data_IF_243073645897
#
_entry.id   IF_243073645897
#
_cell.length_a   1.000
_cell.length_b   1.000
_cell.length_c   1.000
_cell.angle_alpha   90.00
_cell.angle_beta   90.00
_cell.angle_gamma   90.00
#
_symmetry.space_group_name_H-M   'P 1'
#
loop_
_entity.id
_entity.type
_entity.pdbx_description
1 polymer ?
#
# COMPACT_ATOMS: atom_id res chain seq x y z
N UNK A 1 -38.91 58.86 26.35
CA UNK A 1 -40.02 58.72 26.78
C UNK A 1 -40.16 57.16 26.63
N UNK A 2 -40.36 56.19 27.43
CA UNK A 2 -40.35 54.64 27.65
C UNK A 2 -39.03 53.94 27.63
N UNK A 3 -38.78 53.06 28.51
CA UNK A 3 -39.65 52.52 29.52
C UNK A 3 -38.36 51.80 30.44
N UNK A 4 -38.59 51.99 32.06
CA UNK A 4 -37.74 51.21 32.71
C UNK A 4 -38.37 50.13 33.72
N UNK A 5 -37.30 49.15 33.86
CA UNK A 5 -37.52 48.55 35.26
C UNK A 5 -39.13 48.50 35.83
N UNK A 6 -39.22 47.08 36.57
CA UNK A 6 -38.67 46.50 37.46
C UNK A 6 -38.93 45.07 38.08
N UNK A 7 -38.83 44.10 38.57
CA UNK A 7 -38.82 42.77 38.48
C UNK A 7 -39.86 42.21 40.18
N UNK A 8 -39.97 40.84 40.42
CA UNK A 8 -39.91 40.13 41.42
C UNK A 8 -41.22 39.16 41.73
N UNK A 9 -40.64 37.66 42.11
CA UNK A 9 -41.11 36.97 42.98
C UNK A 9 -41.34 35.62 42.71
N UNK A 10 -40.61 34.80 43.72
CA UNK A 10 -40.46 33.51 43.83
C UNK A 10 -41.13 32.22 44.48
N UNK A 11 -41.25 31.56 43.68
CA UNK A 11 -41.92 30.05 45.24
C UNK A 11 -43.65 29.63 45.18
N UNK A 12 -43.42 28.59 45.78
CA UNK A 12 -44.48 27.85 46.52
C UNK A 12 -45.50 26.75 45.35
N UNK A 13 -44.67 25.67 45.26
CA UNK A 13 -45.34 24.06 45.85
C UNK A 13 -46.72 23.77 45.87
N UNK A 14 -46.94 22.64 44.91
CA UNK A 14 -47.32 21.36 45.76
C UNK A 14 -48.97 21.54 45.91
N UNK A 15 -49.84 20.79 45.43
CA UNK A 15 -50.00 19.06 45.44
C UNK A 15 -51.17 18.64 44.35
N UNK A 16 -51.37 17.91 43.67
CA UNK A 16 -52.47 16.73 43.82
C UNK A 16 -52.55 15.68 42.39
N UNK A 17 -52.05 14.41 43.17
CA UNK A 17 -52.56 13.07 43.32
C UNK A 17 -53.22 12.76 42.08
N UNK A 18 -52.69 10.74 41.75
CA UNK A 18 -53.67 9.76 41.38
C UNK A 18 -53.83 9.87 39.58
N UNK A 19 -53.85 9.08 38.80
CA UNK A 19 -53.30 7.28 38.65
C UNK A 19 -52.91 7.00 37.94
N UNK A 20 -51.37 5.94 37.48
CA UNK A 20 -52.24 4.77 38.33
C UNK A 20 -51.58 3.60 37.01
N UNK A 21 -50.47 2.61 37.72
CA UNK A 21 -50.08 1.11 36.61
C UNK A 21 -48.62 1.60 35.86
N UNK A 22 -47.12 1.15 36.37
CA UNK A 22 -46.35 0.37 36.38
C UNK A 22 -46.24 -0.14 34.93
N UNK A 23 -44.90 -0.60 34.85
CA UNK A 23 -43.66 -0.90 35.03
C UNK A 23 -42.22 -0.70 34.62
N UNK A 24 -41.74 -0.15 35.24
CA UNK A 24 -39.86 -0.52 34.63
C UNK A 24 -39.24 0.28 33.52
N UNK A 25 -38.13 0.98 33.89
CA UNK A 25 -37.26 1.36 33.64
C UNK A 25 -36.28 0.60 32.82
N UNK A 26 -35.37 1.40 31.97
CA UNK A 26 -34.30 1.67 31.68
C UNK A 26 -33.61 2.97 30.92
N UNK A 27 -32.91 3.53 31.54
CA UNK A 27 -31.67 3.95 31.24
C UNK A 27 -31.65 5.11 29.48
N UNK A 28 -31.54 6.47 29.94
CA UNK A 28 -31.15 7.29 28.69
C UNK A 28 -29.89 7.29 28.43
N UNK A 29 -29.30 6.85 27.15
CA UNK A 29 -28.15 7.21 27.33
C UNK A 29 -27.98 8.19 25.69
N UNK A 30 -27.37 9.20 25.91
CA UNK A 30 -27.16 10.69 24.89
C UNK A 30 -26.30 9.64 24.09
N UNK A 31 -26.49 9.65 22.85
CA UNK A 31 -25.37 9.46 22.02
C UNK A 31 -25.06 10.75 21.13
N UNK A 32 -24.03 11.61 21.93
CA UNK A 32 -22.85 12.56 20.83
C UNK A 32 -22.32 11.57 19.95
N UNK A 33 -22.42 11.70 18.58
CA UNK A 33 -21.71 11.00 18.12
C UNK A 33 -20.15 12.22 17.89
N UNK A 34 -19.09 11.58 18.67
CA UNK A 34 -17.83 12.46 18.35
C UNK A 34 -17.41 11.54 17.11
N UNK A 35 -17.11 12.44 15.94
CA UNK A 35 -16.17 11.89 14.80
C UNK A 35 -15.19 11.74 15.42
N UNK A 36 -14.61 10.42 15.59
CA UNK A 36 -13.56 10.29 16.03
C UNK A 36 -12.78 9.64 14.87
N UNK A 37 -11.62 10.50 14.03
CA UNK A 37 -10.90 10.32 13.23
C UNK A 37 -9.95 9.16 13.54
N UNK A 38 -9.83 8.14 13.59
CA UNK A 38 -9.06 6.78 14.21
C UNK A 38 -8.23 6.93 12.69
N UNK A 39 -6.86 7.20 13.31
CA UNK A 39 -5.49 7.15 12.34
C UNK A 39 -6.01 5.64 11.46
N UNK A 40 -6.11 5.82 10.38
CA UNK A 40 -6.25 4.51 9.51
C UNK A 40 -4.55 3.94 9.39
N UNK A 41 -3.91 2.95 10.62
CA UNK A 41 -2.79 2.29 10.29
C UNK A 41 -2.67 0.84 9.16
N UNK A 42 -2.12 0.05 7.90
CA UNK A 42 -2.03 -0.61 7.80
C UNK A 42 -2.00 -1.72 8.72
N UNK A 43 -3.10 -2.70 8.45
CA UNK A 43 -2.80 -3.95 9.21
C UNK A 43 -1.71 -4.64 7.99
N UNK A 44 -0.50 -5.74 9.03
CA UNK A 44 0.27 -6.14 8.04
C UNK A 44 -0.42 -7.74 7.32
N UNK A 45 0.57 -7.51 6.08
CA UNK A 45 0.10 -9.06 5.65
C UNK A 45 0.32 -10.58 6.53
N UNK A 46 -1.03 -10.83 6.66
CA UNK A 46 -0.67 -12.08 7.27
C UNK A 46 0.10 -12.53 6.85
N UNK A 47 1.31 -13.84 7.27
CA UNK A 47 1.96 -14.95 6.68
C UNK A 47 1.20 -15.37 5.89
N UNK A 48 1.91 -16.04 4.22
CA UNK A 48 1.37 -16.60 3.49
C UNK A 48 1.18 -18.08 4.44
N UNK A 49 0.45 -18.59 4.90
CA UNK A 49 0.30 -19.99 5.65
C UNK A 49 0.12 -20.74 3.69
N UNK A 50 0.96 -21.78 3.88
CA UNK A 50 1.44 -22.44 3.04
C UNK A 50 0.78 -23.88 3.38
N UNK A 51 -0.99 -23.65 2.71
CA UNK A 51 -0.85 -25.29 3.26
C UNK A 51 -0.12 -26.23 2.74
N UNK A 52 1.17 -27.06 3.93
CA UNK A 52 1.34 -28.18 3.28
C UNK A 52 0.52 -29.41 2.39
N UNK A 53 0.50 -29.32 1.51
CA UNK A 53 0.52 -30.47 0.44
C UNK A 53 1.12 -31.51 0.10
N UNK A 54 1.39 -31.86 1.05
CA UNK A 54 2.60 -33.48 0.78
C UNK A 54 2.21 -34.14 -1.21
N UNK A 55 3.00 -33.56 -1.88
CA UNK A 55 3.65 -33.08 -3.36
C UNK A 55 4.16 -34.14 -3.32
N UNK A 56 4.31 -35.73 -3.83
CA UNK A 56 5.52 -36.36 -4.24
C UNK A 56 6.39 -36.02 -5.23
N UNK A 57 7.56 -36.04 -5.47
CA UNK A 57 8.20 -35.92 -6.48
C UNK A 57 7.91 -35.66 -7.87
N UNK A 58 7.44 -34.56 -8.49
CA UNK A 58 7.82 -34.34 -9.53
C UNK A 58 8.29 -32.79 -9.67
N UNK A 59 9.93 -32.62 -9.54
CA UNK A 59 9.98 -30.84 -9.60
C UNK A 59 10.07 -29.83 -10.71
N UNK A 60 8.90 -30.07 -11.39
CA UNK A 60 8.74 -28.88 -12.18
C UNK A 60 9.41 -27.40 -11.50
N UNK A 61 10.30 -27.17 -11.35
CA UNK A 61 10.82 -25.54 -11.47
C UNK A 61 10.17 -24.80 -12.07
N UNK A 62 8.80 -24.20 -11.15
CA UNK A 62 8.18 -22.78 -11.69
C UNK A 62 9.32 -21.80 -11.89
N UNK A 63 10.12 -21.36 -13.29
CA UNK A 63 11.14 -20.15 -13.04
C UNK A 63 10.55 -19.30 -12.79
N UNK A 64 11.02 -18.76 -12.02
CA UNK A 64 10.91 -16.86 -11.92
C UNK A 64 10.74 -16.28 -13.21
N UNK A 65 10.43 -15.82 -14.07
CA UNK A 65 10.62 -15.13 -15.16
C UNK A 65 11.48 -14.17 -15.18
N UNK A 66 12.28 -13.79 -15.26
CA UNK A 66 13.41 -12.79 -15.41
C UNK A 66 13.09 -11.59 -16.57
N UNK A 67 11.89 -11.75 -17.34
CA UNK A 67 12.21 -11.31 -18.65
C UNK A 67 11.88 -9.55 -18.14
N UNK A 68 11.78 -8.95 -18.89
CA UNK A 68 11.23 -7.33 -18.66
C UNK A 68 10.06 -7.55 -18.75
N UNK A 69 9.28 -6.04 -18.21
CA UNK A 69 7.96 -6.00 -17.91
C UNK A 69 7.83 -4.39 -19.00
N UNK A 70 7.75 -4.96 -20.20
CA UNK A 70 7.34 -3.56 -21.43
C UNK A 70 5.96 -3.84 -22.05
N UNK A 71 5.52 -5.11 -21.71
CA UNK A 71 4.23 -5.51 -22.81
C UNK A 71 2.79 -4.64 -22.25
N UNK A 72 3.03 -4.21 -21.00
CA UNK A 72 2.08 -3.14 -20.15
C UNK A 72 1.95 -2.10 -21.03
N UNK A 73 2.97 -1.49 -21.22
CA UNK A 73 2.88 -0.50 -21.80
C UNK A 73 2.35 -0.15 -23.07
N UNK A 74 2.19 -0.99 -24.25
CA UNK A 74 1.36 -1.09 -24.92
C UNK A 74 -0.01 -0.80 -24.54
N UNK A 75 -0.40 -1.58 -23.71
CA UNK A 75 -2.32 -0.86 -23.17
C UNK A 75 -2.63 0.60 -23.07
N UNK A 76 -3.80 0.89 -23.30
CA UNK A 76 -4.09 2.29 -23.47
C UNK A 76 -4.59 2.42 -22.25
N UNK A 77 -4.03 4.06 -22.00
CA UNK A 77 -4.69 4.49 -20.77
C UNK A 77 -6.58 4.32 -20.63
N UNK A 78 -6.77 4.20 -19.54
CA UNK A 78 -8.29 4.02 -19.23
C UNK A 78 -8.79 4.23 -18.04
N UNK A 79 -9.79 4.92 -17.80
CA UNK A 79 -10.25 4.93 -16.16
C UNK A 79 -10.06 3.58 -15.42
N UNK A 80 -10.37 4.01 -14.03
CA UNK A 80 -9.66 2.79 -13.41
C UNK A 80 -10.80 1.40 -13.00
N UNK A 81 -12.02 2.24 -13.32
CA UNK A 81 -12.87 0.88 -13.25
C UNK A 81 -12.62 0.12 -14.76
N UNK A 82 -12.42 0.45 -15.70
CA UNK A 82 -11.95 -0.18 -16.96
C UNK A 82 -10.66 -0.78 -16.94
N UNK A 83 -9.49 -0.67 -16.30
CA UNK A 83 -8.70 -0.99 -16.17
C UNK A 83 -8.29 -2.07 -15.22
N UNK A 84 -9.21 -2.03 -14.23
CA UNK A 84 -9.43 -3.15 -13.16
C UNK A 84 -10.95 -4.20 -13.49
N UNK A 85 -11.32 -3.68 -14.62
CA UNK A 85 -12.50 -4.62 -15.24
C UNK A 85 -11.02 -5.79 -15.81
N UNK A 86 -10.58 -6.99 -16.17
CA UNK A 86 -9.57 -8.19 -16.37
C UNK A 86 -9.38 -8.69 -15.44
N UNK A 87 -9.63 -8.04 -13.47
CA UNK A 87 -9.10 -8.23 -12.51
C UNK A 87 -10.24 -8.63 -11.61
N UNK A 88 -11.57 -8.22 -11.85
CA UNK A 88 -12.97 -8.21 -11.18
C UNK A 88 -12.93 -9.75 -11.13
N UNK A 89 -12.72 -10.85 -11.61
CA UNK A 89 -13.44 -12.43 -11.47
C UNK A 89 -12.28 -13.37 -11.04
N UNK A 90 -10.74 -12.02 -10.41
CA UNK A 90 -9.71 -12.40 -10.06
C UNK A 90 -9.35 -12.44 -8.27
N UNK A 91 -9.77 -10.39 -7.94
CA UNK A 91 -9.91 -10.54 -6.55
C UNK A 91 -11.15 -10.52 -5.89
N UNK A 92 -11.27 -10.60 -5.18
CA UNK A 92 -12.26 -10.62 -4.12
C UNK A 92 -12.82 -9.18 -4.27
N UNK A 93 -14.09 -8.99 -4.12
CA UNK A 93 -15.13 -7.65 -4.00
C UNK A 93 -14.55 -6.42 -4.47
N UNK A 94 -13.75 -6.42 -5.96
CA UNK A 94 -12.44 -5.20 -6.37
C UNK A 94 -13.53 -4.30 -6.62
N UNK A 95 -15.03 -4.40 -7.21
CA UNK A 95 -15.43 -3.06 -7.40
C UNK A 95 -15.88 -2.40 -6.50
N UNK A 96 -16.14 -3.05 -5.20
CA UNK A 96 -16.22 -2.05 -3.69
C UNK A 96 -15.13 -1.43 -3.47
N UNK A 97 -14.16 -2.15 -3.99
CA UNK A 97 -12.50 -1.23 -3.61
C UNK A 97 -12.47 -0.31 -4.58
N UNK A 98 -12.77 -0.52 -5.69
CA UNK A 98 -11.99 0.70 -6.76
C UNK A 98 -13.46 1.39 -6.59
N UNK A 99 -14.61 1.40 -6.49
CA UNK A 99 -15.36 2.64 -6.20
C UNK A 99 -15.02 3.54 -4.55
N UNK A 100 -14.45 2.64 -3.55
CA UNK A 100 -13.54 2.96 -2.78
C UNK A 100 -12.68 4.25 -2.78
N UNK A 101 -11.84 3.58 -3.34
CA UNK A 101 -10.76 4.15 -4.10
C UNK A 101 -10.93 5.67 -4.45
N UNK A 102 -12.20 5.75 -5.67
CA UNK A 102 -12.75 6.59 -6.27
C UNK A 102 -13.19 8.14 -5.59
N UNK A 103 -14.23 7.55 -4.48
CA UNK A 103 -14.41 8.19 -3.57
C UNK A 103 -14.15 9.11 -2.76
N UNK A 104 -12.63 8.36 -2.00
CA UNK A 104 -12.06 8.86 -1.55
C UNK A 104 -10.73 9.89 -1.95
N UNK A 105 -11.17 9.60 -3.51
CA UNK A 105 -9.89 10.45 -4.07
C UNK A 105 -10.75 12.08 -4.26
N UNK A 106 -9.71 13.10 -3.55
CA UNK A 106 -10.25 14.30 -3.79
C UNK A 106 -10.50 14.93 -5.19
N UNK A 107 -11.48 15.33 -5.81
CA UNK A 107 -12.01 16.38 -6.91
C UNK A 107 -11.27 16.85 -8.02
N UNK A 108 -9.80 17.30 -7.37
CA UNK A 108 -8.61 18.06 -7.95
C UNK A 108 -7.65 17.59 -6.68
N UNK A 109 -7.70 15.83 -7.51
CA UNK A 109 -5.94 15.70 -6.85
C UNK A 109 -4.67 16.31 -6.55
N UNK A 110 -3.41 16.21 -6.11
CA UNK A 110 -2.49 16.94 -5.94
C UNK A 110 -1.43 16.37 -7.40
N UNK A 111 -0.46 17.02 -7.34
CA UNK A 111 0.58 16.61 -8.43
C UNK A 111 0.00 16.50 -10.14
N UNK A 112 -0.78 17.04 -10.11
CA UNK A 112 -1.48 17.21 -11.51
C UNK A 112 -1.82 15.69 -11.91
N UNK A 113 -2.25 14.77 -11.22
CA UNK A 113 -2.77 13.18 -11.39
C UNK A 113 -4.34 13.66 -11.89
N UNK A 114 -4.57 12.98 -12.37
CA UNK A 114 -6.68 12.88 -12.83
C UNK A 114 -7.23 12.12 -11.51
N UNK A 115 -8.32 12.00 -11.32
CA UNK A 115 -8.85 11.39 -10.56
C UNK A 115 -8.63 9.89 -10.60
N UNK A 116 -8.39 9.40 -11.55
CA UNK A 116 -8.54 7.87 -11.99
C UNK A 116 -6.82 7.39 -11.31
N UNK A 117 -5.88 8.28 -11.72
CA UNK A 117 -4.70 7.63 -11.48
C UNK A 117 -4.36 7.97 -10.34
N UNK A 118 -4.59 9.03 -9.14
CA UNK A 118 -4.70 9.29 -7.76
C UNK A 118 -5.42 8.03 -6.98
N UNK A 119 -6.39 7.70 -7.82
CA UNK A 119 -7.51 6.65 -6.96
C UNK A 119 -6.69 4.86 -7.21
N UNK A 120 -5.72 4.92 -8.69
CA UNK A 120 -4.89 3.55 -8.99
C UNK A 120 -4.28 3.75 -7.70
N UNK A 121 -2.98 5.10 -7.76
CA UNK A 121 -2.49 5.17 -5.84
C UNK A 121 -2.82 4.62 -4.96
N UNK A 122 -4.14 5.20 -4.97
CA UNK A 122 -5.00 4.80 -3.32
C UNK A 122 -5.83 3.34 -3.60
N UNK A 123 -5.85 2.63 -4.54
CA UNK A 123 -6.18 1.08 -4.78
C UNK A 123 -5.12 0.32 -4.19
N UNK A 124 -4.28 0.74 -5.10
CA UNK A 124 -3.23 -0.30 -4.37
C UNK A 124 -2.61 -0.07 -2.99
N UNK A 125 -3.08 1.09 -2.08
CA UNK A 125 -2.07 1.10 -0.71
C UNK A 125 -3.59 0.34 0.06
N UNK A 126 -4.88 0.19 -0.36
CA UNK A 126 -5.94 -0.11 0.82
C UNK A 126 -5.52 -1.87 0.56
N UNK A 127 -5.83 -2.12 1.96
CA UNK A 127 -6.15 -3.50 2.22
C UNK A 127 -7.74 -4.22 2.37
N UNK A 128 -7.50 -5.29 2.16
CA UNK A 128 -8.76 -5.66 1.94
C UNK A 128 -8.79 -6.51 3.12
N UNK A 129 -10.33 -7.08 4.22
CA UNK A 129 -10.42 -7.59 4.53
C UNK A 129 -10.16 -9.28 4.68
N UNK A 130 -9.49 -9.49 5.39
CA UNK A 130 -9.06 -11.01 5.57
C UNK A 130 -10.60 -12.08 5.81
N UNK A 131 -10.13 -12.97 5.43
CA UNK A 131 -9.09 -13.83 4.76
C UNK A 131 -8.30 -12.94 3.41
N UNK A 132 -8.92 -12.79 2.64
CA UNK A 132 -8.99 -11.83 1.10
C UNK A 132 -7.81 -10.95 0.96
N UNK A 133 -6.86 -11.66 0.09
CA UNK A 133 -5.89 -10.82 -1.09
C UNK A 133 -6.26 -9.48 -1.47
N UNK A 134 -5.79 -8.51 -1.09
CA UNK A 134 -5.91 -6.90 -1.73
C UNK A 134 -5.29 -7.05 -2.93
N UNK A 135 -5.50 -5.92 -4.09
CA UNK A 135 -5.16 -5.84 -4.91
C UNK A 135 -3.28 -5.73 -4.93
N UNK A 136 -2.75 -5.10 -4.40
CA UNK A 136 -0.88 -5.08 -4.15
C UNK A 136 -0.41 -6.56 -3.88
N UNK A 137 -0.92 -6.89 -2.92
CA UNK A 137 -0.68 -8.33 -1.90
C UNK A 137 -0.67 -9.41 -3.35
N UNK A 138 -1.73 -9.68 -4.17
CA UNK A 138 -1.93 -10.22 -5.48
C UNK A 138 -0.99 -10.24 -6.24
N UNK A 139 -0.87 -8.74 -6.87
CA UNK A 139 0.02 -8.01 -8.23
C UNK A 139 1.25 -8.49 -7.80
N UNK A 140 1.57 -7.87 -6.36
CA UNK A 140 3.16 -8.13 -5.87
C UNK A 140 4.23 -9.99 -5.43
N UNK A 141 2.42 -10.91 -5.43
CA UNK A 141 2.78 -12.11 -5.51
C UNK A 141 3.23 -12.33 -7.16
N UNK A 142 2.52 -12.32 -8.04
CA UNK A 142 2.16 -12.68 -9.38
C UNK A 142 4.02 -11.96 -9.83
N UNK A 143 4.08 -10.79 -9.56
CA UNK A 143 5.29 -10.09 -9.86
C UNK A 143 6.35 -10.64 -9.82
N UNK A 144 6.41 -11.25 -8.72
CA UNK A 144 7.36 -12.07 -7.77
C UNK A 144 7.94 -13.57 -7.92
N UNK A 145 6.33 -14.16 -8.31
CA UNK A 145 6.93 -15.76 -8.21
C UNK A 145 5.77 -16.74 -9.35
N UNK A 146 5.50 -15.11 -9.94
CA UNK A 146 4.45 -16.33 -11.64
C UNK A 146 5.22 -15.86 -12.66
N UNK A 147 4.25 -16.31 -13.88
CA UNK A 147 5.17 -16.14 -15.11
C UNK A 147 4.79 -15.10 -15.21
N UNK A 148 5.73 -14.09 -16.71
CA UNK A 148 4.83 -12.43 -17.07
C UNK A 148 3.50 -13.13 -17.28
N UNK A 149 3.18 -14.27 -18.39
CA UNK A 149 2.09 -14.45 -18.78
C UNK A 149 0.39 -14.28 -17.61
N UNK A 150 1.00 -14.87 -16.30
CA UNK A 150 -0.18 -14.70 -15.03
C UNK A 150 -0.03 -13.00 -14.92
N UNK A 151 1.13 -12.09 -15.50
CA UNK A 151 0.83 -10.43 -15.21
C UNK A 151 -0.62 -10.16 -16.27
N UNK A 152 -0.69 -10.62 -17.24
CA UNK A 152 -1.52 -10.35 -18.55
C UNK A 152 -2.76 -9.41 -17.82
N UNK A 153 -3.70 -9.98 -16.86
CA UNK A 153 -4.48 -9.54 -16.69
C UNK A 153 -4.27 -8.41 -15.67
N UNK A 154 -3.44 -8.17 -15.28
CA UNK A 154 -2.96 -6.58 -14.58
C UNK A 154 -2.56 -5.43 -15.34
N UNK A 155 -2.08 -5.79 -16.57
CA UNK A 155 -1.56 -4.82 -17.16
C UNK A 155 -2.31 -3.50 -17.40
N UNK A 156 -3.57 -3.68 -17.63
CA UNK A 156 -4.08 -2.52 -17.91
C UNK A 156 -4.19 -1.53 -16.63
N UNK A 157 -4.64 -2.26 -15.46
CA UNK A 157 -4.03 -1.77 -14.08
C UNK A 157 -2.76 -1.00 -13.91
N UNK A 158 -1.71 -1.77 -14.71
CA UNK A 158 -0.40 -1.44 -14.72
C UNK A 158 0.18 -0.39 -15.15
N UNK A 159 -0.49 0.12 -16.33
CA UNK A 159 -0.61 1.32 -17.64
C UNK A 159 -1.12 2.67 -16.72
N UNK A 160 -2.39 2.56 -15.74
CA UNK A 160 -2.90 3.22 -15.49
C UNK A 160 -1.94 3.81 -13.98
N UNK A 161 -1.90 2.72 -13.20
CA UNK A 161 -1.37 2.60 -11.91
C UNK A 161 0.59 3.40 -12.24
N UNK A 162 1.27 2.55 -13.34
CA UNK A 162 2.66 3.27 -13.32
C UNK A 162 2.38 4.64 -14.30
N UNK A 163 1.42 5.21 -15.02
CA UNK A 163 1.60 6.40 -15.59
C UNK A 163 1.08 7.95 -14.00
N UNK A 164 0.49 7.22 -13.45
CA UNK A 164 0.46 8.21 -12.11
C UNK A 164 1.79 8.05 -11.33
N UNK A 165 1.86 6.93 -10.78
CA UNK A 165 3.65 7.47 -10.27
C UNK A 165 4.69 7.96 -11.10
N UNK A 166 5.10 7.77 -12.61
CA UNK A 166 6.08 8.11 -13.22
C UNK A 166 5.62 10.05 -13.29
N UNK A 167 4.21 10.02 -13.31
CA UNK A 167 4.03 11.71 -13.05
C UNK A 167 4.58 12.27 -11.44
N UNK A 168 4.63 11.26 -10.71
CA UNK A 168 4.74 11.60 -9.54
C UNK A 168 6.39 12.11 -9.39
N UNK A 169 6.52 13.55 -8.68
CA UNK A 169 8.49 13.38 -8.42
C UNK A 169 9.19 12.42 -7.75
N UNK A 170 10.37 12.38 -8.84
CA UNK A 170 11.09 11.00 -7.70
C UNK A 170 11.60 11.92 -6.40
N UNK A 171 11.92 11.00 -5.42
CA UNK A 171 12.87 11.66 -4.22
C UNK A 171 14.34 12.20 -4.54
N UNK A 172 14.61 12.60 -3.76
CA UNK A 172 16.12 12.90 -4.28
C UNK A 172 16.86 11.63 -3.64
N UNK A 173 18.26 11.28 -4.15
CA UNK A 173 18.67 9.88 -3.57
C UNK A 173 18.51 10.05 -2.07
N UNK A 174 17.92 8.37 -1.28
CA UNK A 174 17.96 8.51 -0.12
C UNK A 174 18.24 6.98 0.55
N UNK A 175 18.23 6.69 1.58
CA UNK A 175 18.25 5.54 2.43
C UNK A 175 17.00 5.52 2.79
N UNK A 176 16.54 4.58 2.26
CA UNK A 176 14.85 3.63 2.71
C UNK A 176 15.28 2.76 3.34
N UNK A 177 14.32 2.08 4.37
CA UNK A 177 14.27 0.75 4.65
C UNK A 177 12.76 -0.09 4.79
N UNK A 178 12.80 -1.72 4.79
CA UNK A 178 11.98 -2.22 4.66
C UNK A 178 12.22 -3.78 5.52
N UNK A 179 11.33 -4.20 6.49
CA UNK A 179 11.16 -4.60 7.68
C UNK A 179 10.71 -6.29 6.94
N UNK A 180 10.77 -7.33 6.95
CA UNK A 180 10.13 -8.49 6.67
C UNK A 180 10.14 -9.76 8.28
N UNK A 181 9.31 -10.28 8.18
CA UNK A 181 9.48 -11.32 9.32
C UNK A 181 9.98 -12.74 9.00
N UNK A 182 11.04 -12.44 8.24
CA UNK A 182 11.58 -13.88 7.72
C UNK A 182 13.18 -13.43 7.37
N UNK A 183 13.89 -14.57 7.54
CA UNK A 183 14.92 -14.78 6.99
C UNK A 183 15.51 -14.80 5.82
N UNK A 184 16.09 -13.92 5.03
CA UNK A 184 16.71 -13.77 3.39
C UNK A 184 18.05 -13.91 3.42
N UNK A 185 19.12 -13.72 4.47
CA UNK A 185 20.14 -13.93 3.96
C UNK A 185 20.80 -14.29 3.28
N UNK A 186 20.14 -15.72 3.07
CA UNK A 186 20.76 -16.35 2.10
C UNK A 186 20.39 -16.41 0.15
N UNK A 187 19.41 -15.45 0.57
CA UNK A 187 18.99 -14.96 -1.28
C UNK A 187 19.90 -13.97 -1.49
N UNK A 188 20.37 -13.07 -0.97
CA UNK A 188 21.19 -11.63 -1.03
C UNK A 188 22.52 -12.20 -0.54
N UNK A 189 23.54 -12.96 -1.13
CA UNK A 189 24.95 -12.81 -1.06
C UNK A 189 25.61 -11.48 -1.27
N UNK A 190 26.69 -11.09 -0.77
CA UNK A 190 27.17 -9.68 -0.91
C UNK A 190 27.85 -9.97 -2.32
N UNK A 191 28.12 -8.72 -2.84
CA UNK A 191 28.32 -8.56 -4.53
C UNK A 191 27.56 -8.67 -5.87
N UNK A 192 26.42 -9.43 -5.17
CA UNK A 192 25.73 -9.96 -6.72
C UNK A 192 24.32 -8.87 -6.66
N UNK A 193 24.06 -8.81 -7.95
CA UNK A 193 23.07 -7.92 -8.67
C UNK A 193 21.85 -8.84 -8.08
N UNK A 194 20.54 -7.65 -8.08
CA UNK A 194 19.03 -8.40 -8.10
C UNK A 194 18.51 -7.71 -8.26
N UNK A 195 17.41 -8.30 -9.33
CA UNK A 195 16.18 -7.19 -9.74
C UNK A 195 15.13 -7.53 -8.66
N UNK A 196 14.43 -6.22 -8.47
CA UNK A 196 13.57 -6.29 -7.29
C UNK A 196 12.25 -6.31 -8.42
N UNK A 197 11.43 -7.60 -8.64
CA UNK A 197 9.92 -7.61 -9.82
C UNK A 197 9.03 -6.91 -8.97
N UNK A 198 8.67 -7.02 -7.25
CA UNK A 198 7.69 -6.14 -6.88
C UNK A 198 7.80 -5.19 -6.91
N UNK A 199 6.58 -4.29 -6.44
CA UNK A 199 6.73 -2.97 -6.53
C UNK A 199 7.03 -3.25 -4.33
N UNK A 200 7.81 -2.33 -4.41
CA UNK A 200 8.41 -2.15 -2.53
C UNK A 200 8.14 -0.87 -1.79
N UNK A 201 7.21 -1.31 -0.82
CA UNK A 201 6.54 0.10 0.15
C UNK A 201 7.55 -0.40 0.96
N UNK A 202 8.52 1.16 1.01
CA UNK A 202 9.56 1.52 2.20
C UNK A 202 9.10 2.56 2.58
N UNK A 203 10.10 3.06 3.58
CA UNK A 203 10.15 4.10 5.00
C UNK A 203 11.01 4.84 5.31
N UNK A 204 11.08 5.64 5.60
CA UNK A 204 12.56 6.91 5.96
C UNK A 204 12.30 6.70 7.49
N UNK A 205 11.42 6.44 8.37
CA UNK A 205 11.34 6.28 9.65
C UNK A 205 11.43 4.86 10.24
N UNK A 206 12.63 4.42 10.30
CA UNK A 206 13.08 3.15 11.26
C UNK A 206 11.38 2.77 12.47
N UNK A 207 11.63 3.74 13.38
CA UNK A 207 10.20 2.96 14.01
C UNK A 207 8.65 2.96 14.25
N UNK A 208 8.79 2.74 12.50
CA UNK A 208 7.42 2.36 12.11
C UNK A 208 7.84 0.97 11.67
N UNK A 209 9.03 0.45 11.81
CA UNK A 209 9.43 -1.24 11.48
C UNK A 209 9.45 -2.00 13.02
N UNK A 210 9.21 -0.92 13.92
CA UNK A 210 9.42 -1.27 15.43
C UNK A 210 7.92 -2.77 15.26
N UNK A 211 7.06 -2.39 14.53
CA UNK A 211 5.58 -3.25 14.77
C UNK A 211 6.40 -4.37 14.42
N UNK A 212 5.39 -5.35 14.69
CA UNK A 212 5.62 -6.98 14.78
C UNK A 212 5.16 -7.14 12.93
N UNK A 213 4.53 -6.08 12.83
CA UNK A 213 4.02 -6.34 11.56
C UNK A 213 4.96 -6.09 10.31
N UNK A 214 5.67 -5.80 10.58
CA UNK A 214 7.25 -5.44 9.66
C UNK A 214 8.18 -6.23 9.74
N UNK A 215 9.18 -5.46 10.61
CA UNK A 215 10.13 -6.26 11.51
C UNK A 215 9.80 -6.73 12.41
N UNK A 216 9.20 -6.06 13.62
CA UNK A 216 9.17 -6.62 14.80
C UNK A 216 10.64 -6.70 15.49
N UNK A 217 10.19 -7.67 16.67
CA UNK A 217 11.71 -7.78 17.46
C UNK A 217 11.97 -9.15 18.03
N UNK A 218 10.99 -10.50 17.39
CA UNK A 218 11.32 -11.62 17.60
C UNK A 218 11.28 -12.16 16.26
N UNK A 219 11.36 -13.69 15.91
CA UNK A 219 11.63 -14.65 14.87
C UNK A 219 12.70 -13.85 13.58
N UNK A 220 13.18 -15.20 12.82
CA UNK A 220 14.09 -14.68 11.96
C UNK A 220 13.19 -13.66 11.30
N UNK A 221 14.20 -12.40 10.96
CA UNK A 221 13.36 -11.17 10.47
C UNK A 221 14.54 -10.65 9.38
N UNK A 222 14.30 -9.75 8.82
CA UNK A 222 15.25 -9.25 7.79
C UNK A 222 15.36 -7.52 7.73
N UNK A 223 16.11 -6.85 7.46
CA UNK A 223 15.53 -5.57 7.41
C UNK A 223 16.47 -5.26 6.38
N UNK A 224 15.76 -4.67 5.21
CA UNK A 224 16.60 -4.28 3.82
C UNK A 224 17.00 -2.55 4.41
N UNK A 225 18.19 -1.99 4.09
CA UNK A 225 18.44 -0.69 3.55
C UNK A 225 19.13 -0.84 2.32
N UNK A 226 18.39 0.44 1.87
CA UNK A 226 18.40 0.69 0.25
C UNK A 226 18.70 1.95 -0.09
N UNK A 227 20.07 1.70 -0.59
CA UNK A 227 20.72 3.57 -1.22
C UNK A 227 19.77 3.29 -2.41
N UNK A 228 18.23 4.34 -2.05
CA UNK A 228 17.40 4.72 -3.14
C UNK A 228 17.61 5.56 -4.41
N UNK A 229 17.58 5.86 -5.58
CA UNK A 229 17.84 6.89 -6.95
C UNK A 229 16.93 7.08 -6.98
N UNK A 230 15.58 6.89 -7.08
CA UNK A 230 14.41 6.97 -8.11
C UNK A 230 12.68 6.68 -7.23
N UNK A 231 12.68 6.37 -6.34
CA UNK A 231 11.49 6.19 -5.29
C UNK A 231 10.56 7.22 -5.04
N UNK A 232 9.20 6.76 -5.39
CA UNK A 232 8.14 7.76 -5.58
C UNK A 232 7.13 7.92 -4.21
N UNK A 233 7.49 9.23 -3.36
CA UNK A 233 6.79 9.00 -2.24
C UNK A 233 4.84 8.99 -2.67
N UNK A 234 3.88 8.32 -2.10
CA UNK A 234 2.32 8.09 -2.76
C UNK A 234 2.01 8.90 -1.56
N UNK A 235 2.28 9.43 -0.28
CA UNK A 235 1.48 10.28 1.17
C UNK A 235 0.68 10.66 0.52
N UNK A 236 0.58 11.76 -0.61
CA UNK A 236 -1.18 12.44 -1.00
C UNK A 236 -1.74 11.51 -1.56
N UNK A 237 -1.59 10.36 -1.79
CA UNK A 237 -2.27 9.75 -3.08
C UNK A 237 -3.15 8.58 -2.36
N UNK A 238 -2.13 8.02 -1.26
CA UNK A 238 -2.50 6.64 -0.06
C UNK A 238 -3.71 6.95 0.24
N UNK A 239 -4.02 5.67 0.90
CA UNK A 239 -5.48 5.91 1.60
C UNK A 239 -4.97 5.81 3.21
N UNK A 240 -3.33 5.16 3.17
CA UNK A 240 -2.63 5.65 4.65
C UNK A 240 -1.92 7.03 4.73
N UNK A 241 -2.60 8.12 5.06
CA UNK A 241 -1.67 9.45 4.53
C UNK A 241 -0.71 10.10 5.81
N UNK A 242 -0.62 9.09 6.97
CA UNK A 242 0.25 9.19 7.67
C UNK A 242 1.93 8.19 7.47
N UNK A 243 1.47 7.42 6.52
CA UNK A 243 2.89 6.59 6.30
C UNK A 243 3.17 7.69 5.64
N UNK A 244 4.73 7.97 5.45
CA UNK A 244 5.52 8.66 4.57
C UNK A 244 6.14 7.71 3.81
N UNK A 245 5.48 6.71 3.23
CA UNK A 245 5.61 5.70 2.15
C UNK A 245 6.19 6.32 1.15
N UNK A 246 7.60 5.79 0.74
CA UNK A 246 8.20 5.99 -0.47
C UNK A 246 7.96 4.12 -1.36
N UNK A 247 7.58 4.50 -2.13
CA UNK A 247 7.25 3.39 -3.38
C UNK A 247 8.60 3.24 -4.00
N UNK A 248 9.15 1.88 -3.88
CA UNK A 248 9.93 1.42 -5.26
C UNK A 248 9.41 0.59 -6.54
N UNK A 249 10.06 0.94 -7.55
CA UNK A 249 9.26 0.34 -9.17
C UNK A 249 9.30 -1.02 -9.20
N UNK A 250 8.65 -1.72 -9.62
CA UNK A 250 9.00 -2.87 -10.35
C UNK A 250 10.12 -3.13 -11.22
N UNK A 251 10.95 -4.09 -11.07
CA UNK A 251 12.26 -4.54 -12.48
C UNK A 251 13.35 -3.50 -11.49
N UNK A 252 13.22 -2.68 -10.07
CA UNK A 252 14.53 -2.25 -9.31
C UNK A 252 15.19 -2.88 -9.37
N UNK A 253 16.64 -2.81 -10.25
CA UNK A 253 17.97 -3.30 -10.11
C UNK A 253 19.25 -2.66 -8.53
N UNK A 254 19.40 -4.00 -7.70
CA UNK A 254 20.50 -2.88 -7.18
C UNK A 254 21.43 -4.22 -6.97
N UNK A 255 22.69 -3.82 -5.99
CA UNK A 255 23.62 -4.59 -5.98
C UNK A 255 24.25 -4.96 -4.64
N UNK A 256 23.99 -6.06 -4.25
CA UNK A 256 23.69 -6.44 -2.42
C UNK A 256 25.45 -5.79 -1.79
N UNK A 257 25.29 -4.83 -0.95
CA UNK A 257 26.61 -4.20 -0.84
C UNK A 257 27.44 -4.73 0.68
N UNK A 258 26.07 -5.50 1.36
CA UNK A 258 26.35 -5.85 2.36
C UNK A 258 25.73 -6.79 3.43
N UNK A 259 26.15 -8.17 4.20
CA UNK A 259 24.98 -8.65 4.93
C UNK A 259 25.91 -7.75 6.30
N UNK A 260 24.67 -8.36 7.28
CA UNK A 260 25.01 -8.01 8.63
C UNK A 260 23.99 -8.34 9.46
N UNK A 261 24.90 -9.83 10.44
CA UNK A 261 23.54 -9.88 11.32
C UNK A 261 23.92 -9.79 12.86
N UNK A 262 23.73 -8.77 13.20
CA UNK A 262 23.81 -8.14 14.95
C UNK A 262 23.18 -8.77 16.17
N UNK A 263 22.06 -9.66 15.45
CA UNK A 263 21.82 -10.96 16.34
C UNK A 263 21.03 -12.09 15.80
N UNK A 264 20.99 -13.42 16.65
CA UNK A 264 21.07 -14.48 16.11
C UNK A 264 19.80 -14.41 14.97
N UNK A 265 18.95 -13.38 15.32
CA UNK A 265 17.35 -13.42 14.51
C UNK A 265 17.27 -12.53 13.61
N UNK A 266 17.96 -11.34 13.44
CA UNK A 266 18.43 -10.48 12.43
C UNK A 266 19.16 -9.96 11.69
N UNK A 267 18.87 -9.68 10.56
CA UNK A 267 19.95 -10.12 9.64
C UNK A 267 19.45 -8.23 8.66
N UNK A 268 20.37 -7.99 8.60
CA UNK A 268 20.46 -6.93 7.62
C UNK A 268 21.42 -6.85 6.17
N UNK A 269 20.10 -6.39 5.69
CA UNK A 269 20.81 -6.31 4.18
C UNK A 269 20.89 -4.93 3.55
N UNK A 270 21.83 -4.54 2.97
CA UNK A 270 22.28 -3.68 2.76
C UNK A 270 22.80 -3.58 0.90
N UNK A 271 21.59 -2.54 0.43
CA UNK A 271 21.47 -2.86 -0.70
C UNK A 271 21.71 -1.38 -1.77
N UNK A 272 22.12 -1.12 -2.91
CA UNK A 272 22.69 0.14 -3.41
C UNK A 272 21.59 -0.09 -4.93
N UNK A 273 20.77 0.61 -5.03
CA UNK A 273 20.17 0.69 -6.44
C UNK A 273 21.63 1.53 -7.43
N UNK A 274 20.79 0.36 -8.46
CA UNK A 274 21.94 1.18 -9.86
C UNK A 274 20.93 1.16 -10.99
N UNK A 275 21.46 1.77 -11.98
CA UNK A 275 20.54 1.89 -13.55
C UNK A 275 20.77 0.37 -14.16
N UNK A 276 19.95 -0.33 -14.42
CA UNK A 276 20.07 -1.39 -15.15
C UNK A 276 21.01 -1.45 -16.97
N UNK A 277 21.30 -1.80 -17.87
CA UNK A 277 22.22 -1.54 -18.89
C UNK A 277 20.90 -1.95 -20.06
N UNK A 278 19.72 -2.22 -19.43
CA UNK A 278 18.57 -2.92 -20.58
C UNK A 278 17.60 -2.24 -19.62
N UNK A 279 16.24 -2.08 -20.26
CA UNK A 279 15.20 -1.37 -20.06
C UNK A 279 14.14 -2.78 -19.65
N UNK A 280 14.04 -2.69 -18.17
CA UNK A 280 13.82 -3.77 -16.66
C UNK A 280 11.98 -3.40 -17.24
N UNK A 281 11.73 -2.25 -17.14
CA UNK A 281 10.63 -1.69 -17.08
C UNK A 281 9.87 -0.66 -17.94
N UNK A 282 9.15 -0.54 -18.95
CA UNK A 282 8.90 -0.10 -20.15
C UNK A 282 7.97 1.49 -19.78
N UNK A 283 8.48 2.64 -19.97
CA UNK A 283 8.11 3.73 -20.08
C UNK A 283 6.22 3.68 -20.24
N UNK A 284 5.46 4.00 -19.40
CA UNK A 284 4.09 3.91 -19.25
C UNK A 284 3.14 4.33 -20.88
N UNK A 285 4.12 6.02 -21.20
CA UNK A 285 3.64 6.63 -22.48
C UNK A 285 4.62 6.48 -23.48
N UNK A 286 4.23 7.01 -24.58
CA UNK A 286 5.03 7.24 -26.05
C UNK A 286 5.62 8.43 -25.71
N UNK A 287 6.99 8.64 -26.19
CA UNK A 287 7.47 9.78 -26.84
C UNK A 287 7.78 10.29 -25.31
N UNK A 288 9.20 10.38 -24.43
CA UNK A 288 10.40 11.38 -24.35
C UNK A 288 11.52 10.48 -23.48
N UNK A 289 12.06 9.52 -24.40
CA UNK A 289 13.58 8.60 -23.74
C UNK A 289 14.10 9.73 -23.23
N UNK A 290 14.43 10.83 -23.96
CA UNK A 290 15.56 11.86 -23.92
C UNK A 290 14.77 12.66 -21.61
N UNK A 291 13.82 12.46 -21.44
CA UNK A 291 13.70 13.10 -20.12
C UNK A 291 13.26 12.15 -18.81
N UNK A 292 13.41 10.61 -19.41
CA UNK A 292 12.72 9.55 -18.62
C UNK A 292 14.27 8.75 -18.26
N UNK A 293 15.37 8.63 -18.80
CA UNK A 293 16.44 7.97 -19.00
C UNK A 293 16.88 7.57 -17.38
N UNK A 294 16.67 8.61 -16.45
CA UNK A 294 16.91 8.31 -15.15
C UNK A 294 15.82 8.10 -14.40
N UNK A 295 14.88 8.05 -14.48
CA UNK A 295 13.43 8.14 -14.47
C UNK A 295 12.69 6.33 -13.92
N UNK A 296 13.22 5.92 -14.46
CA UNK A 296 12.77 4.04 -14.22
C UNK A 296 13.99 3.28 -14.58
#
# INVERSE_FOLDING_TARGET
>A
MHKSHEPILSLGEIETVNQGHVYAQDENVDYTFDHDETEKQRVAQPPVVEENKQVTSEAEKLGTDEAPLIEYADEPLLPLADACAPLVDILHDLSVYVNMALEETPEEPPDGLTIDESAAIRLYTIEWTAPHRSLYSMLNYTLKNCSREDLRPYFRYMKLFLTALVKLPCSPPLTVWRGVTKNLSAEFPPDTPVTWWAFSSTTTELTVLENNMYLGTTGGRTLFSVEAINGRTIRAHSHFVTEDEILLLPGTHMIVQSLFSPASDLYIIHLKQVIPNETLLAPPFEGTLNMFNHFL
#
